data_IF_198093272300
#
_entry.id   IF_198093272300
#
_cell.length_a   1.000
_cell.length_b   1.000
_cell.length_c   1.000
_cell.angle_alpha   90.00
_cell.angle_beta   90.00
_cell.angle_gamma   90.00
#
_symmetry.space_group_name_H-M   'P 1'
#
loop_
_entity.id
_entity.type
_entity.pdbx_description
1 polymer ?
#
# COMPACT_ATOMS: atom_id res chain seq x y z
N UNK A 1 -6.07 -6.89 1.01
CA UNK A 1 -6.42 -5.02 1.55
C UNK A 1 -6.03 -4.67 3.31
N UNK A 2 -5.02 -3.71 3.10
CA UNK A 2 -4.76 -3.19 4.44
C UNK A 2 -5.12 -2.13 5.15
N UNK A 3 -5.40 -1.57 5.91
CA UNK A 3 -5.17 -0.10 6.30
C UNK A 3 -4.48 0.28 7.57
N UNK A 4 -3.64 1.26 7.44
CA UNK A 4 -2.56 1.41 8.57
C UNK A 4 -2.23 2.85 8.17
N UNK A 5 -1.23 3.79 9.01
CA UNK A 5 -1.00 4.95 8.59
C UNK A 5 -0.17 4.72 7.65
N UNK A 6 -0.30 6.33 6.96
CA UNK A 6 0.67 6.80 5.02
C UNK A 6 2.01 6.01 5.29
N UNK A 7 3.03 6.35 6.47
CA UNK A 7 4.12 5.65 6.39
C UNK A 7 4.42 4.16 6.25
N UNK A 8 3.72 3.40 7.03
CA UNK A 8 3.23 2.10 7.05
C UNK A 8 2.93 1.50 5.62
N UNK A 9 1.72 2.26 5.16
CA UNK A 9 1.36 2.05 3.64
C UNK A 9 2.41 2.31 2.57
N UNK A 10 3.36 3.59 2.82
CA UNK A 10 4.11 3.85 1.49
C UNK A 10 5.46 2.74 1.45
N UNK A 11 5.83 1.84 2.68
CA UNK A 11 6.75 0.96 2.52
C UNK A 11 6.26 0.20 1.59
N UNK A 12 5.34 -0.18 0.83
CA UNK A 12 4.97 -0.68 -0.09
C UNK A 12 5.91 -0.65 -1.19
N UNK A 13 6.04 0.44 -1.04
CA UNK A 13 6.86 1.27 -2.58
C UNK A 13 8.25 0.52 -2.71
N UNK A 14 8.92 0.81 -1.86
CA UNK A 14 10.47 -0.02 -1.71
C UNK A 14 10.28 -1.29 -2.20
N UNK A 15 9.31 -1.86 -1.10
CA UNK A 15 9.80 -3.76 -0.92
C UNK A 15 8.95 -3.61 -3.09
N UNK A 16 8.18 -3.24 -3.83
CA UNK A 16 8.24 -2.93 -5.52
C UNK A 16 9.41 -3.02 -5.98
N UNK A 17 9.82 -2.27 -5.68
CA UNK A 17 11.18 -1.25 -7.05
C UNK A 17 12.51 -2.02 -6.00
N UNK A 18 12.11 -2.52 -5.16
CA UNK A 18 13.57 -3.47 -4.42
C UNK A 18 14.76 -4.21 -5.41
N UNK A 19 13.78 -4.27 -6.80
CA UNK A 19 14.26 -5.43 -7.97
C UNK A 19 15.18 -4.80 -8.73
N UNK A 20 13.65 -4.01 -9.45
CA UNK A 20 13.90 -3.74 -10.83
C UNK A 20 14.55 -1.73 -10.59
N UNK A 21 14.38 -1.61 -9.44
CA UNK A 21 14.53 0.27 -9.42
C UNK A 21 13.23 0.76 -9.77
N UNK A 22 13.60 2.08 -10.36
CA UNK A 22 12.22 2.63 -10.80
C UNK A 22 11.21 3.48 -9.68
N UNK A 23 10.26 4.27 -10.57
CA UNK A 23 9.18 4.59 -9.44
C UNK A 23 8.00 3.89 -9.26
N UNK A 24 7.27 4.14 -8.43
CA UNK A 24 5.76 3.46 -8.51
C UNK A 24 4.57 4.57 -8.84
N UNK A 25 3.82 4.29 -9.59
CA UNK A 25 2.71 4.95 -10.02
C UNK A 25 1.32 4.53 -9.52
N UNK A 26 0.11 5.25 -9.07
CA UNK A 26 -0.78 4.78 -8.19
C UNK A 26 -1.62 5.66 -9.13
N UNK A 27 -2.89 4.76 -9.14
CA UNK A 27 -4.23 5.50 -9.65
C UNK A 27 -5.38 5.68 -8.69
N UNK A 28 -6.09 7.00 -8.52
CA UNK A 28 -6.46 7.34 -7.23
C UNK A 28 -7.90 8.31 -7.99
N UNK A 29 -9.47 7.73 -7.30
CA UNK A 29 -9.88 8.65 -7.48
C UNK A 29 -10.67 9.40 -6.07
N UNK A 30 -11.53 10.75 -5.96
CA UNK A 30 -11.86 11.23 -5.12
C UNK A 30 -13.30 10.71 -4.56
N UNK A 31 -14.21 9.89 -5.63
CA UNK A 31 -15.41 9.74 -4.90
C UNK A 31 -15.77 7.91 -5.82
N UNK A 32 -15.99 7.37 -5.03
CA UNK A 32 -17.01 5.95 -4.86
C UNK A 32 -15.71 5.07 -5.49
N UNK A 33 -14.33 5.15 -5.46
CA UNK A 33 -12.90 4.61 -5.96
C UNK A 33 -12.45 3.72 -4.85
N UNK A 34 -12.00 3.91 -3.81
CA UNK A 34 -11.60 3.55 -2.83
C UNK A 34 -11.23 1.84 -3.02
N UNK A 35 -12.80 0.96 -3.22
CA UNK A 35 -13.35 -0.34 -3.10
C UNK A 35 -12.18 -1.06 -5.08
N UNK A 36 -12.37 0.20 -5.71
CA UNK A 36 -11.47 -0.17 -6.96
C UNK A 36 -10.19 -0.40 -6.82
N UNK A 37 -9.68 1.17 -6.82
CA UNK A 37 -8.20 1.18 -6.22
C UNK A 37 -7.32 0.32 -5.30
N UNK A 38 -8.20 -0.43 -4.50
CA UNK A 38 -7.59 -1.08 -3.45
C UNK A 38 -7.75 -2.76 -4.03
N UNK A 39 -8.74 -3.22 -4.59
CA UNK A 39 -9.31 -4.51 -5.25
C UNK A 39 -9.08 -4.84 -7.11
N UNK A 40 -9.63 -3.86 -7.70
CA UNK A 40 -9.97 -4.13 -9.38
C UNK A 40 -8.51 -3.43 -9.54
N UNK A 41 -8.07 -2.52 -9.20
CA UNK A 41 -6.99 -2.08 -9.83
C UNK A 41 -5.37 -2.85 -9.77
N UNK A 42 -5.60 -3.06 -8.25
CA UNK A 42 -4.02 -4.56 -8.28
C UNK A 42 -4.55 -5.86 -9.07
N UNK A 43 -6.07 -6.14 -8.77
CA UNK A 43 -6.35 -7.08 -9.71
C UNK A 43 -6.22 -7.35 -11.31
N UNK A 44 -6.29 -6.30 -12.23
CA UNK A 44 -5.48 -6.00 -13.54
C UNK A 44 -4.54 -5.49 -13.85
N UNK A 45 -3.83 -5.07 -12.86
CA UNK A 45 -2.49 -4.19 -13.47
C UNK A 45 -1.58 -5.10 -12.74
N UNK A 46 -2.23 -6.44 -12.40
CA UNK A 46 -0.66 -7.04 -11.06
C UNK A 46 0.13 -6.34 -10.23
N UNK A 47 0.04 -4.49 -9.86
CA UNK A 47 0.65 -3.89 -9.11
C UNK A 47 0.07 -3.46 -8.11
N UNK A 48 0.84 -2.85 -6.99
CA UNK A 48 0.04 -2.63 -5.51
C UNK A 48 -0.62 -1.03 -6.21
N UNK A 49 -1.43 -0.59 -5.79
CA UNK A 49 -1.91 0.52 -5.37
C UNK A 49 -2.90 0.96 -3.85
N UNK A 50 -2.53 2.18 -3.97
CA UNK A 50 -2.96 3.00 -2.48
C UNK A 50 -3.73 3.71 -3.20
N UNK A 51 -5.01 3.78 -2.39
CA UNK A 51 -5.76 5.07 -1.60
C UNK A 51 -5.99 5.52 -0.52
N UNK A 52 -6.43 6.52 -0.78
CA UNK A 52 -6.76 7.65 0.72
C UNK A 52 -7.97 7.87 0.99
N UNK A 53 -8.94 6.40 0.37
CA UNK A 53 -9.93 6.20 1.20
C UNK A 53 -11.12 7.46 0.61
N UNK A 54 -11.45 6.97 -0.57
CA UNK A 54 -13.58 7.63 -0.86
C UNK A 54 -13.93 8.12 0.00
N UNK A 55 -15.03 8.95 0.21
CA UNK A 55 -15.71 10.44 1.19
C UNK A 55 -16.84 8.52 1.78
N UNK A 56 -17.56 8.16 0.59
CA UNK A 56 -18.18 6.63 1.20
C UNK A 56 -17.92 5.39 1.95
N UNK A 57 -16.52 5.18 1.60
CA UNK A 57 -15.32 4.36 2.77
C UNK A 57 -15.36 4.84 4.22
N UNK A 58 -14.95 6.00 3.83
CA UNK A 58 -14.80 6.67 4.98
C UNK A 58 -15.96 6.62 6.24
N UNK A 59 -16.85 6.76 5.59
CA UNK A 59 -18.08 7.22 6.35
C UNK A 59 -18.50 5.85 6.49
N UNK A 60 -18.67 4.43 6.07
CA UNK A 60 -18.94 3.43 6.16
C UNK A 60 -18.34 2.24 6.87
N UNK A 61 -16.79 2.44 6.98
CA UNK A 61 -16.21 1.38 7.44
C UNK A 61 -14.99 2.15 8.33
N UNK A 62 -14.33 1.22 9.44
CA UNK A 62 -13.45 1.77 10.17
C UNK A 62 -11.88 2.52 9.91
N UNK A 63 -11.58 3.01 8.51
CA UNK A 63 -10.72 3.85 8.25
C UNK A 63 -10.81 4.87 8.81
N UNK A 64 -9.40 4.66 9.72
CA UNK A 64 -9.21 5.91 10.36
C UNK A 64 -9.33 7.40 9.90
N UNK A 65 -9.26 8.64 9.89
CA UNK A 65 -8.76 10.02 9.44
C UNK A 65 -7.62 10.14 9.08
N UNK A 66 -6.75 9.34 10.11
CA UNK A 66 -4.81 9.45 9.78
C UNK A 66 -4.53 8.08 9.41
N UNK A 67 -5.11 7.07 9.01
CA UNK A 67 -5.22 6.00 7.98
C UNK A 67 -5.15 6.16 6.47
N UNK A 68 -4.36 5.31 5.52
CA UNK A 68 -4.65 4.78 4.13
C UNK A 68 -4.80 3.80 4.09
N UNK A 69 -5.27 3.23 2.60
CA UNK A 69 -5.31 1.48 2.45
C UNK A 69 -4.74 1.27 1.01
N UNK A 70 -4.17 -0.05 1.63
CA UNK A 70 -3.26 -0.55 0.34
C UNK A 70 -4.36 -1.68 -0.17
N UNK A 71 -4.19 -1.80 -1.77
CA UNK A 71 -4.13 -3.31 -2.60
C UNK A 71 -3.02 -3.57 -2.72
N UNK A 72 -2.54 -5.07 -2.46
CA UNK A 72 -1.36 -5.96 -2.41
C UNK A 72 -2.04 -7.22 -3.47
N UNK A 73 -1.41 -7.25 -5.00
CA UNK A 73 -1.61 -8.81 -5.42
C UNK A 73 -1.09 -9.75 -4.22
N UNK A 74 -2.26 -10.64 -4.70
CA UNK A 74 -1.74 -12.09 -3.83
C UNK A 74 -0.45 -12.44 -4.12
N UNK A 75 -0.07 -12.66 -5.48
CA UNK A 75 1.27 -13.18 -6.16
C UNK A 75 2.57 -12.17 -5.27
N UNK A 76 2.37 -11.37 -5.29
CA UNK A 76 3.30 -10.58 -5.13
C UNK A 76 3.46 -10.88 -3.25
N UNK A 77 2.97 -10.69 -2.70
CA UNK A 77 3.32 -11.03 -1.25
C UNK A 77 4.39 -12.13 -0.40
N UNK A 78 4.72 -12.85 -0.53
CA UNK A 78 5.83 -14.09 -1.08
C UNK A 78 7.11 -13.28 -0.94
N UNK A 79 7.13 -12.28 -2.67
CA UNK A 79 8.19 -11.42 -2.42
C UNK A 79 8.56 -9.99 -1.43
N UNK A 80 7.46 -9.69 -1.03
CA UNK A 80 7.60 -8.74 -0.26
C UNK A 80 7.95 -9.37 0.90
N UNK A 81 7.23 -9.95 1.71
CA UNK A 81 7.81 -11.23 2.88
C UNK A 81 9.34 -10.56 3.33
N UNK A 82 9.75 -11.77 1.92
CA UNK A 82 11.44 -11.79 1.89
C UNK A 82 12.05 -10.76 1.90
N UNK A 83 11.54 -9.77 0.93
CA UNK A 83 12.58 -8.42 1.43
C UNK A 83 12.21 -7.74 2.59
N UNK A 84 11.17 -7.58 3.35
CA UNK A 84 10.86 -7.06 4.40
C UNK A 84 11.56 -7.80 5.81
N UNK A 85 11.69 -8.80 5.35
CA UNK A 85 13.16 -9.47 6.37
C UNK A 85 14.52 -8.99 6.15
N UNK A 86 14.83 -8.89 5.19
CA UNK A 86 15.89 -7.76 5.29
C UNK A 86 16.11 -6.46 5.64
N UNK A 87 14.37 -5.77 5.69
CA UNK A 87 14.17 -4.73 5.78
C UNK A 87 14.40 -4.13 7.40
N UNK A 88 14.25 -5.14 7.92
CA UNK A 88 13.39 -5.61 9.27
C UNK A 88 14.85 -5.37 10.26
N UNK A 89 15.88 -5.24 9.81
CA UNK A 89 17.44 -5.15 10.68
C UNK A 89 17.92 -3.94 10.46
N UNK A 90 17.13 -2.77 9.23
CA UNK A 90 17.92 -2.25 8.24
C UNK A 90 17.57 -0.93 8.67
N UNK A 91 17.38 -0.96 6.95
CA UNK A 91 16.31 1.01 6.82
C UNK A 91 15.60 0.99 7.73
N UNK A 92 14.28 0.11 7.88
CA UNK A 92 13.46 0.25 8.60
C UNK A 92 13.45 0.70 9.89
N UNK A 93 14.61 0.55 10.74
CA UNK A 93 14.77 0.57 12.39
C UNK A 93 15.67 1.98 12.41
N UNK A 94 16.44 2.42 11.22
CA UNK A 94 16.96 4.05 11.08
C UNK A 94 15.85 4.92 10.54
N UNK A 95 14.64 4.54 10.27
CA UNK A 95 13.39 5.23 10.01
C UNK A 95 12.53 5.43 10.84
N UNK A 96 12.09 4.00 11.92
CA UNK A 96 11.37 4.22 12.74
C UNK A 96 11.49 6.05 13.59
N UNK A 97 10.65 6.46 13.79
CA UNK A 97 10.42 7.39 14.68
C UNK A 97 9.76 6.94 15.45
N UNK A 98 11.05 7.71 16.95
CA UNK A 98 10.60 6.99 17.86
C UNK A 98 8.63 7.65 18.72
#
# INVERSE_FOLDING_TARGET
VISDIPERVYWVVPLETAAAGGRAEFSTAPFQCCCEDVNAVPLVTDKPNISIGCFGCRKRTSIRPDEMVVGIPYNRIPGYVERLGRYETGIMTKAKRD
#
